data_IF_351683591917
#
_entry.id   IF_351683591917
#
_cell.length_a   1.000
_cell.length_b   1.000
_cell.length_c   1.000
_cell.angle_alpha   90.00
_cell.angle_beta   90.00
_cell.angle_gamma   90.00
#
_symmetry.space_group_name_H-M   'P 1'
#
loop_
_entity.id
_entity.type
_entity.pdbx_description
1 polymer ?
#
# COMPACT_ATOMS: atom_id res chain seq x y z
N UNK A 1 -5.76 -16.37 -6.24
CA UNK A 1 -4.79 -16.15 -4.56
C UNK A 1 -4.16 -14.65 -4.95
N UNK A 2 -3.49 -14.27 -6.15
CA UNK A 2 -2.67 -13.16 -6.49
C UNK A 2 -4.25 -11.85 -5.94
N UNK A 3 -5.07 -11.84 -6.77
CA UNK A 3 -5.87 -11.06 -5.83
C UNK A 3 -6.35 -10.81 -4.57
N UNK A 4 -6.31 -11.82 -3.92
CA UNK A 4 -6.61 -12.23 -2.33
C UNK A 4 -5.56 -11.52 -1.64
N UNK A 5 -4.33 -11.61 -2.40
CA UNK A 5 -3.25 -11.11 -1.33
C UNK A 5 -3.19 -9.89 -2.02
N UNK A 6 -3.38 -8.84 -2.80
CA UNK A 6 -3.46 -7.97 -2.98
C UNK A 6 -4.73 -6.92 -2.28
N UNK A 7 -5.65 -7.64 -2.44
CA UNK A 7 -6.74 -7.01 -1.42
C UNK A 7 -6.10 -6.75 0.17
N UNK A 8 -5.56 -7.89 0.56
CA UNK A 8 -4.63 -8.20 2.19
C UNK A 8 -3.97 -7.18 2.40
N UNK A 9 -2.80 -6.80 1.30
CA UNK A 9 -1.99 -5.95 1.56
C UNK A 9 -1.97 -4.46 1.28
N UNK A 10 -3.36 -4.28 0.70
CA UNK A 10 -4.01 -2.80 0.61
C UNK A 10 -4.75 -2.72 1.99
N UNK A 11 -5.76 -3.37 2.41
CA UNK A 11 -6.03 -3.46 3.55
C UNK A 11 -5.50 -2.92 4.63
N UNK A 12 -4.27 -3.95 4.51
CA UNK A 12 -3.23 -3.93 6.14
C UNK A 12 -3.00 -2.40 6.00
N UNK A 13 -2.31 -1.64 4.89
CA UNK A 13 -1.90 -0.88 4.48
C UNK A 13 -2.62 0.38 4.91
N UNK A 14 -3.95 0.60 4.61
CA UNK A 14 -5.07 1.81 4.93
C UNK A 14 -4.75 1.31 6.43
N UNK A 15 -5.42 0.50 7.36
CA UNK A 15 -5.71 -0.46 8.77
C UNK A 15 -4.58 0.51 9.08
N UNK A 16 -2.98 0.57 8.72
CA UNK A 16 -2.11 1.04 9.39
C UNK A 16 -2.04 2.59 9.12
N UNK A 17 -2.24 2.76 7.88
CA UNK A 17 -2.55 4.74 8.03
C UNK A 17 -3.28 5.40 8.40
N UNK A 18 -4.60 4.86 8.97
CA UNK A 18 -5.08 5.10 9.77
C UNK A 18 -4.85 5.05 11.66
N UNK A 19 -4.15 4.23 11.78
CA UNK A 19 -3.84 4.26 13.11
C UNK A 19 -2.64 4.97 13.55
N UNK A 20 -1.26 5.06 12.62
CA UNK A 20 -0.56 5.82 12.39
C UNK A 20 -1.28 7.56 12.45
N UNK A 21 -2.13 7.66 11.77
CA UNK A 21 -2.64 9.10 11.62
C UNK A 21 -3.27 9.67 13.02
N UNK A 22 -3.67 8.07 13.46
CA UNK A 22 -4.31 9.14 14.82
C UNK A 22 -3.37 8.74 15.89
N UNK A 23 -2.60 8.41 15.94
CA UNK A 23 -1.22 8.33 16.68
C UNK A 23 -0.60 9.68 16.67
N UNK A 24 -0.30 10.12 15.15
CA UNK A 24 0.95 11.08 15.29
C UNK A 24 -0.55 12.35 15.37
N UNK A 25 -1.13 12.57 15.43
CA UNK A 25 -2.45 13.43 16.34
C UNK A 25 -2.79 14.70 14.68
N UNK A 26 -2.35 13.92 13.69
CA UNK A 26 -2.95 14.83 12.82
C UNK A 26 -3.95 15.11 12.06
N UNK A 27 -5.20 13.94 12.75
CA UNK A 27 -6.15 13.60 12.77
C UNK A 27 -7.37 15.02 13.58
N UNK A 28 -6.38 14.77 15.09
CA UNK A 28 -7.21 15.79 15.90
C UNK A 28 -6.90 16.87 16.13
N UNK A 29 -6.05 17.61 14.87
CA UNK A 29 -5.85 18.97 14.51
C UNK A 29 -7.11 19.74 12.92
N UNK A 30 -7.27 18.49 12.20
CA UNK A 30 -8.29 18.59 11.32
C UNK A 30 -9.73 18.55 11.65
N UNK A 31 -10.01 19.12 12.86
CA UNK A 31 -11.79 18.92 13.04
C UNK A 31 -12.65 20.04 11.84
N UNK A 32 -11.80 20.60 11.32
CA UNK A 32 -13.26 21.94 10.40
C UNK A 32 -13.16 21.70 9.57
N UNK A 33 -12.03 20.71 8.49
CA UNK A 33 -11.90 20.67 6.87
C UNK A 33 -11.27 18.83 6.50
N UNK A 34 -12.77 18.07 6.64
CA UNK A 34 -12.63 17.25 5.80
C UNK A 34 -12.98 17.56 4.76
N UNK A 35 -11.83 17.39 3.46
CA UNK A 35 -12.21 17.39 1.68
C UNK A 35 -12.24 16.14 1.69
N UNK A 36 -12.99 16.00 0.48
CA UNK A 36 -13.58 14.65 0.06
C UNK A 36 -12.10 13.73 -0.24
N UNK A 37 -11.17 14.85 -0.83
CA UNK A 37 -9.40 14.57 -0.65
C UNK A 37 -9.03 14.33 0.69
N UNK A 38 -9.36 14.64 1.94
CA UNK A 38 -9.02 14.41 3.30
C UNK A 38 -8.62 12.92 3.61
N UNK A 39 -7.46 12.32 3.81
CA UNK A 39 -7.34 10.98 3.87
C UNK A 39 -7.38 10.07 5.63
N UNK A 40 -7.64 9.28 5.44
CA UNK A 40 -8.39 8.72 6.50
C UNK A 40 -10.01 8.39 6.96
N UNK A 41 -10.41 7.29 7.63
CA UNK A 41 -10.87 6.42 7.65
C UNK A 41 -12.44 7.84 8.29
N UNK A 42 -11.96 8.28 9.20
CA UNK A 42 -12.42 9.12 10.23
C UNK A 42 -12.73 8.13 11.42
N UNK A 43 -12.64 7.03 11.12
CA UNK A 43 -13.41 6.14 12.19
C UNK A 43 -12.60 6.07 13.37
N UNK A 44 -11.47 6.44 13.57
CA UNK A 44 -10.70 6.53 15.09
C UNK A 44 -10.95 7.84 15.75
N UNK A 45 -11.05 9.36 15.27
CA UNK A 45 -11.16 10.32 15.94
C UNK A 45 -12.02 9.90 16.35
N UNK A 46 -13.49 9.63 15.28
CA UNK A 46 -14.70 9.74 15.94
C UNK A 46 -15.22 8.45 17.10
N UNK A 47 -14.24 7.86 17.35
CA UNK A 47 -14.21 6.84 18.87
C UNK A 47 -14.83 5.94 18.22
N UNK A 48 -15.23 5.18 17.15
CA UNK A 48 -16.01 4.40 16.53
C UNK A 48 -15.46 3.12 16.34
N UNK A 49 -14.19 2.53 16.11
CA UNK A 49 -13.03 1.73 16.66
C UNK A 49 -12.00 2.12 17.23
N UNK A 50 -11.73 0.89 18.49
CA UNK A 50 -10.62 1.22 19.40
C UNK A 50 -9.18 1.04 18.69
N UNK A 51 -8.28 1.85 18.64
CA UNK A 51 -6.97 2.05 17.86
C UNK A 51 -6.68 0.52 18.18
N UNK A 52 -6.53 -0.15 19.04
CA UNK A 52 -5.64 -1.41 19.60
C UNK A 52 -6.09 -2.30 18.48
N UNK A 53 -7.64 -2.44 18.57
CA UNK A 53 -7.97 -3.59 17.01
C UNK A 53 -7.75 -2.84 15.38
N UNK A 54 -7.66 -1.44 15.27
CA UNK A 54 -7.41 -1.85 13.75
C UNK A 54 -5.97 -1.94 13.73
N UNK A 55 -4.87 -1.49 14.80
CA UNK A 55 -3.79 -1.98 14.68
C UNK A 55 -3.51 -3.14 14.35
N UNK A 56 -4.42 -4.52 15.11
CA UNK A 56 -3.66 -5.76 15.35
C UNK A 56 -4.69 -5.95 14.09
N UNK A 57 -5.61 -5.64 13.62
CA UNK A 57 -5.95 -6.16 11.94
C UNK A 57 -5.36 -5.64 10.95
N UNK A 58 -4.39 -4.73 10.94
CA UNK A 58 -3.56 -4.36 10.16
C UNK A 58 -2.46 -5.32 9.81
N UNK A 59 -2.19 -5.81 11.27
CA UNK A 59 -0.93 -6.96 11.29
C UNK A 59 -1.40 -8.06 10.94
N UNK A 60 -2.79 -8.44 11.06
CA UNK A 60 -2.75 -10.04 10.72
C UNK A 60 -2.94 -9.84 8.97
N UNK A 61 -3.63 -8.54 8.38
CA UNK A 61 -3.69 -8.17 7.05
C UNK A 61 -2.37 -8.66 6.21
N UNK A 62 -1.76 -7.91 6.53
CA UNK A 62 0.02 -8.30 6.15
C UNK A 62 0.19 -9.32 6.72
N UNK A 63 0.48 -10.21 7.53
CA UNK A 63 0.58 -11.50 8.16
C UNK A 63 0.10 -12.54 7.10
N UNK A 64 -1.04 -12.55 6.68
CA UNK A 64 -2.15 -13.68 5.22
C UNK A 64 -1.45 -13.02 4.11
N UNK A 65 -1.45 -11.53 3.86
CA UNK A 65 -0.53 -11.06 2.22
C UNK A 65 0.90 -12.06 2.48
N UNK A 66 1.56 -11.43 3.60
CA UNK A 66 2.89 -12.24 3.36
C UNK A 66 2.61 -13.95 3.11
N UNK A 67 1.85 -14.73 3.72
CA UNK A 67 1.75 -16.45 3.82
C UNK A 67 1.39 -15.62 2.17
N UNK A 68 0.63 -15.29 1.67
CA UNK A 68 0.02 -15.61 0.19
C UNK A 68 1.38 -15.28 -0.77
N UNK A 69 1.96 -14.38 -0.79
CA UNK A 69 3.12 -13.67 -1.45
C UNK A 69 4.13 -15.12 -1.22
N UNK A 70 4.78 -15.21 0.13
CA UNK A 70 5.40 -16.81 -0.06
C UNK A 70 5.14 -17.95 -1.05
N UNK A 71 3.81 -18.03 -0.69
CA UNK A 71 2.98 -19.15 -1.38
C UNK A 71 3.22 -19.35 -2.95
N UNK A 72 3.32 -17.69 -3.14
CA UNK A 72 2.88 -16.91 -4.81
C UNK A 72 4.72 -17.45 -5.54
N UNK A 73 5.92 -17.12 -4.21
CA UNK A 73 6.95 -17.13 -4.76
C UNK A 73 7.67 -18.39 -5.05
N UNK A 74 6.61 -19.81 -4.41
CA UNK A 74 7.09 -21.14 -4.15
C UNK A 74 6.42 -21.81 -5.37
N UNK A 75 5.62 -21.08 -6.24
CA UNK A 75 4.93 -21.47 -7.08
C UNK A 75 5.17 -21.30 -8.35
N UNK A 76 5.20 -19.79 -8.02
CA UNK A 76 5.67 -18.80 -9.66
C UNK A 76 7.22 -18.55 -10.12
N UNK A 77 7.85 -18.71 -8.53
CA UNK A 77 9.91 -18.29 -8.66
C UNK A 77 10.22 -16.89 -8.27
N UNK A 78 11.56 -17.26 -8.18
CA UNK A 78 11.91 -15.80 -7.43
C UNK A 78 11.51 -14.40 -7.78
N UNK A 79 11.17 -13.92 -9.02
CA UNK A 79 11.03 -13.04 -9.04
C UNK A 79 9.68 -12.05 -8.45
N UNK A 80 8.79 -12.96 -7.77
CA UNK A 80 8.17 -12.38 -6.80
C UNK A 80 8.65 -12.14 -5.53
N UNK A 81 9.55 -12.68 -5.30
CA UNK A 81 10.70 -12.46 -4.32
C UNK A 81 10.83 -11.02 -4.22
N UNK A 82 11.95 -10.94 -5.45
CA UNK A 82 12.20 -9.45 -5.75
C UNK A 82 11.33 -8.62 -5.68
N UNK A 83 9.97 -8.66 -6.78
CA UNK A 83 8.74 -7.53 -6.78
C UNK A 83 8.36 -7.83 -5.04
N UNK A 84 8.31 -8.59 -4.27
CA UNK A 84 8.38 -8.23 -2.33
C UNK A 84 9.47 -7.51 -2.14
N UNK A 85 10.37 -7.72 -2.24
CA UNK A 85 11.54 -6.96 -1.30
C UNK A 85 11.43 -5.36 -1.97
N UNK A 86 11.38 -5.40 -3.03
CA UNK A 86 11.24 -4.04 -3.24
C UNK A 86 10.07 -3.08 -3.10
N UNK A 87 8.97 -3.94 -2.80
CA UNK A 87 7.73 -3.09 -2.22
C UNK A 87 7.83 -3.53 -1.11
N UNK A 88 8.85 -4.51 -0.18
CA UNK A 88 8.97 -3.80 1.31
C UNK A 88 9.56 -2.35 1.66
N UNK A 89 10.72 -2.32 0.67
CA UNK A 89 12.04 -1.70 0.82
C UNK A 89 10.90 -0.06 0.86
N UNK A 90 10.56 0.14 -0.69
CA UNK A 90 9.68 1.15 -1.22
C UNK A 90 8.65 1.87 0.28
N UNK A 91 8.05 0.87 0.47
CA UNK A 91 6.78 1.12 1.88
C UNK A 91 7.72 1.32 3.16
N UNK A 92 8.79 0.93 3.33
CA UNK A 92 9.44 1.42 4.56
C UNK A 92 10.01 2.59 4.71
N UNK A 93 10.51 3.20 3.18
CA UNK A 93 10.79 4.65 2.61
C UNK A 93 9.50 5.34 2.63
N UNK A 94 8.50 5.23 2.07
CA UNK A 94 7.37 5.92 2.33
C UNK A 94 7.05 5.89 3.96
N UNK A 95 7.05 5.20 4.96
CA UNK A 95 6.62 5.44 6.10
C UNK A 95 7.72 6.78 7.32
N UNK A 96 9.06 6.31 6.62
CA UNK A 96 10.30 7.14 7.07
C UNK A 96 10.07 8.81 6.90
N UNK A 97 10.74 9.68 7.73
CA UNK A 97 10.85 11.49 7.28
C UNK A 97 11.29 11.73 6.02
N UNK A 98 10.75 10.76 4.92
CA UNK A 98 11.61 10.89 3.42
C UNK A 98 9.75 11.18 3.12
N UNK A 99 9.07 10.64 3.95
CA UNK A 99 7.48 11.13 3.16
C UNK A 99 7.28 12.82 3.55
N UNK A 100 8.05 13.19 4.74
CA UNK A 100 7.34 14.49 4.64
C UNK A 100 8.74 15.28 3.82
N UNK A 101 8.74 14.90 2.72
CA UNK A 101 9.74 15.80 1.43
C UNK A 101 9.82 15.52 0.12
N UNK A 102 7.82 14.84 -0.02
CA UNK A 102 7.46 14.86 -1.30
C UNK A 102 8.01 13.80 -2.45
N UNK A 103 8.91 12.87 -1.22
CA UNK A 103 9.15 11.52 -1.94
C UNK A 103 8.76 10.53 -1.80
N UNK A 104 7.72 10.60 -0.72
CA UNK A 104 7.31 9.54 -0.01
C UNK A 104 5.84 8.84 -1.24
N UNK A 105 5.14 10.17 -2.00
CA UNK A 105 4.25 10.02 -2.96
C UNK A 105 4.75 9.04 -4.10
N UNK A 106 5.93 9.44 -4.61
CA UNK A 106 6.95 8.35 -4.92
C UNK A 106 6.67 6.85 -5.23
N UNK A 107 7.14 6.43 -4.26
CA UNK A 107 7.20 5.08 -3.71
C UNK A 107 5.85 4.45 -3.03
N UNK A 108 4.88 5.05 -3.30
CA UNK A 108 3.57 4.70 -3.27
C UNK A 108 2.50 4.71 -5.00
N UNK A 109 3.64 5.32 -5.87
CA UNK A 109 2.97 5.13 -7.03
C UNK A 109 3.36 4.35 -7.60
N UNK A 110 4.67 3.79 -7.17
CA UNK A 110 5.54 2.72 -7.73
C UNK A 110 5.33 1.37 -7.34
N UNK A 111 4.59 1.40 -6.18
CA UNK A 111 3.91 0.12 -5.12
C UNK A 111 2.59 0.02 -5.87
N UNK A 112 1.72 0.86 -5.83
CA UNK A 112 0.50 0.60 -6.65
C UNK A 112 0.01 0.75 -7.63
N UNK A 113 0.75 0.95 -8.63
CA UNK A 113 1.19 0.84 -10.13
C UNK A 113 1.82 0.20 -10.18
N UNK A 114 3.13 0.13 -10.97
CA UNK A 114 4.28 -0.41 -11.78
C UNK A 114 4.33 -2.45 -11.12
N UNK A 115 4.25 -1.84 -9.46
CA UNK A 115 4.40 -3.05 -8.85
C UNK A 115 3.63 -4.11 -8.58
N UNK A 116 2.30 -3.91 -8.63
CA UNK A 116 0.92 -4.49 -8.75
C UNK A 116 0.72 -4.81 -10.13
N UNK A 117 0.94 -4.29 -11.06
CA UNK A 117 0.75 -4.27 -12.59
C UNK A 117 1.63 -6.03 -12.88
N UNK A 118 2.63 -5.52 -12.82
CA UNK A 118 4.30 -6.38 -13.20
C UNK A 118 3.54 -7.06 -12.38
N UNK A 119 3.54 -7.81 -11.33
CA UNK A 119 3.71 -8.77 -10.44
C UNK A 119 2.06 -9.69 -10.51
N UNK A 120 1.05 -9.30 -10.69
CA UNK A 120 0.19 -9.53 -11.52
C UNK A 120 -0.17 -10.33 -12.84
N UNK A 121 0.62 -9.66 -13.71
CA UNK A 121 1.33 -10.06 -14.68
C UNK A 121 1.60 -11.12 -14.85
N UNK A 122 2.61 -11.51 -14.02
CA UNK A 122 3.63 -12.56 -13.77
C UNK A 122 3.49 -13.79 -13.47
N UNK A 123 2.66 -12.99 -12.64
CA UNK A 123 1.35 -14.48 -11.54
C UNK A 123 1.00 -15.22 -12.25
N UNK A 124 0.29 -14.36 -14.04
CA UNK A 124 -0.74 -14.81 -14.46
C UNK A 124 0.00 -15.46 -15.84
N UNK A 125 0.92 -14.95 -16.25
CA UNK A 125 1.92 -15.48 -17.41
C UNK A 125 3.17 -16.05 -17.28
N UNK A 126 3.68 -15.66 -16.35
CA UNK A 126 5.01 -16.42 -16.06
C UNK A 126 5.91 -16.01 -16.97
N UNK A 127 5.98 -14.84 -17.55
CA UNK A 127 6.63 -13.99 -18.65
C UNK A 127 7.00 -12.31 -18.21
N UNK A 128 7.59 -12.50 -18.74
CA UNK A 128 8.14 -10.53 -18.47
C UNK A 128 8.49 -10.01 -19.73
N UNK A 129 7.36 -8.86 -19.52
CA UNK A 129 7.03 -8.55 -20.71
C UNK A 129 7.08 -6.66 -20.70
N UNK A 130 7.08 -5.47 -21.85
CA UNK A 130 7.69 -4.81 -21.57
C UNK A 130 6.27 -3.75 -21.39
N UNK A 131 5.34 -4.42 -21.99
CA UNK A 131 3.80 -4.03 -22.23
C UNK A 131 2.94 -3.61 -20.82
N UNK A 132 3.26 -4.72 -19.94
CA UNK A 132 2.78 -4.44 -18.58
C UNK A 132 3.06 -3.18 -17.72
N UNK A 133 4.83 -2.93 -17.72
CA UNK A 133 5.32 -1.83 -17.37
C UNK A 133 4.93 -0.20 -18.04
N UNK A 134 4.64 -0.57 -19.14
CA UNK A 134 4.43 0.60 -20.10
C UNK A 134 2.52 1.00 -19.49
N UNK A 135 2.43 0.20 -19.40
CA UNK A 135 0.23 0.20 -18.83
C UNK A 135 0.44 0.74 -17.50
N UNK A 136 1.75 0.26 -16.43
CA UNK A 136 1.42 0.75 -15.11
C UNK A 136 1.84 2.03 -15.11
N UNK A 137 2.42 2.79 -15.91
CA UNK A 137 3.00 4.46 -15.95
C UNK A 137 1.84 5.06 -15.74
N UNK A 138 0.77 5.07 -16.76
CA UNK A 138 -0.18 6.62 -16.19
C UNK A 138 -1.00 6.15 -15.37
N UNK A 139 -1.04 4.81 -14.90
CA UNK A 139 -1.71 4.46 -13.43
C UNK A 139 -1.17 5.31 -12.32
N UNK A 140 0.37 4.90 -11.93
CA UNK A 140 1.17 5.41 -11.07
C UNK A 140 0.98 6.71 -11.36
N UNK A 141 1.57 7.47 -12.40
CA UNK A 141 1.08 8.80 -12.57
C UNK A 141 -0.22 9.40 -12.15
N UNK A 142 -1.11 8.66 -11.96
CA UNK A 142 -2.60 9.01 -11.51
C UNK A 142 -2.61 9.25 -9.59
N UNK A 143 -2.11 7.78 -9.34
CA UNK A 143 -1.76 7.62 -7.94
C UNK A 143 -0.91 9.12 -7.20
N UNK A 144 0.34 8.94 -7.90
CA UNK A 144 1.36 10.74 -7.69
C UNK A 144 0.22 11.84 -7.20
N UNK A 145 -0.31 12.38 -8.52
CA UNK A 145 -1.31 13.30 -8.74
C UNK A 145 -2.26 13.47 -7.48
N UNK A 146 -2.97 12.21 -7.55
CA UNK A 146 -4.10 12.51 -6.01
C UNK A 146 -3.41 12.62 -4.45
N UNK A 147 -2.14 12.45 -4.41
CA UNK A 147 -1.79 12.51 -3.43
C UNK A 147 -0.87 13.83 -3.14
N UNK A 148 -0.49 14.40 -3.46
CA UNK A 148 0.70 16.07 -4.00
C UNK A 148 -0.57 16.86 -3.59
N UNK A 149 -1.96 17.03 -3.36
CA UNK A 149 -2.92 17.89 -2.88
C UNK A 149 -3.54 18.18 -1.31
#
# INVERSE_FOLDING_TARGET
MSLVGAVCINAGANLANDYFDYKSGCDQVNTDFSSPFSGGSGLLPRGILEPRRVYIASILFFTFAGFIGIFLALTRGWVIVILGIIGVVSGYFYTTQIATRGIGEFFIGLNCGPLVVIGGYYVQTQNIALEPVMASIPIGILILEVLWI
#
